data_IF_949261670893
#
_entry.id   IF_949261670893
#
_cell.length_a   1.000
_cell.length_b   1.000
_cell.length_c   1.000
_cell.angle_alpha   90.00
_cell.angle_beta   90.00
_cell.angle_gamma   90.00
#
_symmetry.space_group_name_H-M   'P 1'
#
loop_
_entity.id
_entity.type
_entity.pdbx_description
1 polymer ?
#
# COMPACT_ATOMS: atom_id res chain seq x y z
N UNK A 1 -5.94 -58.09 -14.50
CA UNK A 1 -6.43 -56.91 -14.89
C UNK A 1 -6.46 -55.84 -13.46
N UNK A 2 -6.57 -56.42 -12.31
CA UNK A 2 -6.31 -55.87 -11.05
C UNK A 2 -4.82 -55.03 -10.51
N UNK A 3 -3.79 -55.66 -10.88
CA UNK A 3 -2.70 -54.76 -11.14
C UNK A 3 -2.52 -53.59 -11.85
N UNK A 4 -3.17 -53.40 -13.00
CA UNK A 4 -2.77 -52.39 -13.60
C UNK A 4 -3.50 -51.11 -13.91
N UNK A 5 -4.57 -51.89 -12.46
CA UNK A 5 -5.75 -50.34 -12.16
C UNK A 5 -4.96 -49.90 -10.66
N UNK A 6 -4.31 -50.51 -10.31
CA UNK A 6 -3.17 -50.11 -8.68
C UNK A 6 -2.57 -49.22 -9.40
N UNK A 7 -1.97 -49.89 -10.50
CA UNK A 7 0.06 -48.83 -11.22
C UNK A 7 -0.93 -47.14 -11.45
N UNK A 8 -2.52 -47.42 -12.28
CA UNK A 8 -3.12 -46.04 -12.38
C UNK A 8 -3.44 -45.07 -11.23
N UNK A 9 -3.75 -45.84 -10.23
CA UNK A 9 -4.42 -44.89 -9.21
C UNK A 9 -3.18 -44.07 -8.08
N UNK A 10 -2.06 -45.18 -8.47
CA UNK A 10 -0.55 -44.87 -7.90
C UNK A 10 -0.27 -44.09 -8.38
N UNK A 11 -0.15 -44.06 -9.99
CA UNK A 11 0.78 -42.49 -10.40
C UNK A 11 -0.35 -41.69 -10.85
N UNK A 12 -1.52 -41.65 -10.43
CA UNK A 12 -2.84 -40.71 -10.19
C UNK A 12 -2.29 -39.76 -8.81
N UNK A 13 -2.21 -40.27 -8.21
CA UNK A 13 -1.90 -39.59 -6.79
C UNK A 13 -0.29 -39.17 -6.64
N UNK A 14 0.44 -39.52 -7.66
CA UNK A 14 1.86 -38.95 -7.42
C UNK A 14 1.71 -37.51 -7.97
N UNK A 15 1.16 -37.35 -9.60
CA UNK A 15 0.95 -36.49 -10.13
C UNK A 15 -0.04 -35.32 -9.53
N UNK A 16 -1.08 -35.20 -8.65
CA UNK A 16 -1.16 -34.04 -7.70
C UNK A 16 -0.79 -33.84 -7.28
N UNK A 17 0.37 -34.57 -6.23
CA UNK A 17 0.81 -33.75 -5.25
C UNK A 17 2.14 -32.51 -5.70
N UNK A 18 2.63 -32.42 -6.83
CA UNK A 18 4.01 -31.73 -7.97
C UNK A 18 3.19 -30.32 -8.22
N UNK A 19 1.98 -30.66 -8.19
CA UNK A 19 1.19 -29.33 -9.07
C UNK A 19 0.74 -28.38 -7.70
N UNK A 20 0.83 -28.87 -6.42
CA UNK A 20 0.68 -27.68 -5.48
C UNK A 20 1.68 -27.29 -4.74
N UNK A 21 3.22 -27.55 -5.08
CA UNK A 21 4.18 -27.12 -4.44
C UNK A 21 4.59 -25.49 -5.43
N UNK A 22 3.79 -24.89 -6.63
CA UNK A 22 3.86 -24.32 -7.50
C UNK A 22 3.63 -22.85 -6.77
N UNK A 23 2.89 -22.40 -5.53
CA UNK A 23 2.46 -21.15 -4.79
C UNK A 23 2.69 -20.53 -3.59
N UNK A 24 3.94 -21.25 -3.21
CA UNK A 24 4.79 -20.76 -1.51
C UNK A 24 5.61 -19.61 -1.87
N UNK A 25 5.05 -18.13 -1.72
CA UNK A 25 5.74 -16.93 -2.61
C UNK A 25 7.40 -17.54 -1.42
N UNK A 26 8.75 -17.39 -1.43
CA UNK A 26 9.67 -17.25 -0.62
C UNK A 26 9.94 -15.78 -0.09
N UNK A 27 9.44 -15.80 0.85
CA UNK A 27 9.82 -14.14 1.80
C UNK A 27 11.35 -14.05 2.30
N UNK A 28 11.89 -12.93 1.26
CA UNK A 28 13.10 -12.84 2.38
C UNK A 28 12.97 -11.47 3.01
N UNK A 29 13.59 -11.21 3.97
CA UNK A 29 13.57 -10.24 5.25
C UNK A 29 14.92 -9.12 3.86
N UNK A 30 14.43 -7.62 3.86
CA UNK A 30 14.62 -6.66 3.29
C UNK A 30 14.91 -6.00 4.53
N UNK A 31 13.91 -5.21 5.24
CA UNK A 31 14.13 -4.33 6.32
C UNK A 31 13.14 -4.84 7.77
N UNK A 32 14.14 -4.56 8.75
CA UNK A 32 13.37 -4.49 9.89
C UNK A 32 13.06 -3.44 10.88
N UNK A 33 11.89 -3.07 10.62
CA UNK A 33 11.54 -1.69 11.32
C UNK A 33 11.32 -2.16 12.74
N UNK A 34 10.82 -1.12 12.88
CA UNK A 34 9.69 -0.81 14.44
C UNK A 34 8.73 -1.14 14.59
N UNK A 35 7.98 -0.70 13.45
CA UNK A 35 6.31 -1.07 13.74
C UNK A 35 6.42 -2.26 12.91
N UNK A 36 6.73 -2.58 11.67
CA UNK A 36 6.86 -3.45 10.64
C UNK A 36 8.12 -4.34 10.20
N UNK A 37 8.03 -5.62 9.96
CA UNK A 37 9.38 -6.02 8.70
C UNK A 37 9.07 -6.55 7.76
N UNK A 38 9.88 -5.59 6.70
CA UNK A 38 9.52 -5.70 5.40
C UNK A 38 10.07 -6.88 4.54
N UNK A 39 9.40 -7.49 3.59
CA UNK A 39 9.80 -8.74 2.67
C UNK A 39 9.99 -8.37 1.32
N UNK A 40 10.61 -9.44 0.46
CA UNK A 40 10.41 -9.71 -0.58
C UNK A 40 10.07 -11.16 -1.27
N UNK A 41 10.11 -10.88 -2.33
CA UNK A 41 9.77 -12.60 -2.59
C UNK A 41 11.07 -12.24 -4.24
N UNK A 42 11.82 -13.26 -4.01
CA UNK A 42 12.65 -13.20 -4.99
C UNK A 42 12.04 -13.84 -5.84
N UNK A 43 11.44 -14.88 -6.17
CA UNK A 43 10.96 -15.72 -7.37
C UNK A 43 9.78 -14.75 -8.16
N UNK A 44 9.55 -14.00 -7.54
CA UNK A 44 8.48 -12.99 -8.29
C UNK A 44 9.28 -12.22 -9.34
N UNK A 45 10.32 -11.95 -9.51
CA UNK A 45 11.29 -10.90 -9.89
C UNK A 45 11.31 -11.12 -11.59
N UNK A 46 10.93 -9.95 -12.26
CA UNK A 46 10.84 -10.03 -13.58
C UNK A 46 11.21 -8.42 -13.96
N UNK A 47 12.26 -8.32 -14.97
CA UNK A 47 12.27 -7.22 -15.51
C UNK A 47 12.67 -7.01 -17.48
N UNK A 48 11.29 -6.11 -17.89
CA UNK A 48 10.99 -5.97 -19.02
C UNK A 48 11.56 -3.97 -19.74
N UNK A 49 12.08 -3.85 -20.26
CA UNK A 49 12.24 -2.55 -20.79
C UNK A 49 12.91 -1.53 -19.45
N UNK A 50 13.86 -1.85 -18.85
CA UNK A 50 14.20 -1.17 -18.12
C UNK A 50 13.52 -0.77 -16.39
N UNK A 51 11.77 -1.89 -16.53
CA UNK A 51 11.39 -1.84 -15.18
C UNK A 51 11.78 -2.76 -14.78
N UNK A 52 11.90 -3.41 -13.35
CA UNK A 52 12.03 -4.67 -13.04
C UNK A 52 10.73 -4.58 -11.62
N UNK A 53 10.00 -5.63 -11.41
CA UNK A 53 8.73 -6.20 -11.23
C UNK A 53 9.32 -7.01 -9.88
N UNK A 54 8.42 -6.65 -9.24
CA UNK A 54 8.50 -7.82 -7.83
C UNK A 54 7.50 -7.26 -6.46
N UNK A 55 7.31 -8.46 -6.27
CA UNK A 55 6.18 -8.57 -5.04
C UNK A 55 7.41 -8.64 -3.75
N UNK A 56 6.66 -7.04 -3.26
CA UNK A 56 6.83 -7.15 -1.47
C UNK A 56 5.63 -7.17 -0.45
N UNK A 57 6.19 -7.22 1.13
CA UNK A 57 5.48 -7.53 1.76
C UNK A 57 5.75 -6.71 3.26
N UNK A 58 4.59 -6.00 3.42
CA UNK A 58 5.36 -5.55 4.71
C UNK A 58 4.47 -6.40 5.90
N UNK A 59 4.74 -6.70 7.02
CA UNK A 59 4.39 -7.61 8.23
C UNK A 59 4.29 -6.61 9.46
N UNK A 60 2.80 -5.92 9.56
CA UNK A 60 2.98 -5.41 11.09
C UNK A 60 3.56 -6.03 12.91
N UNK A 61 4.00 -5.87 13.11
CA UNK A 61 4.72 -6.33 14.34
C UNK A 61 3.52 -6.04 15.75
N UNK A 62 2.89 -4.86 15.66
CA UNK A 62 1.72 -5.46 16.62
C UNK A 62 0.13 -6.01 15.98
N UNK A 63 -0.72 -6.65 16.66
CA UNK A 63 -1.27 -7.30 16.20
C UNK A 63 -2.40 -6.36 16.49
N UNK A 64 -3.14 -5.83 15.27
CA UNK A 64 -4.29 -4.57 15.34
C UNK A 64 -5.40 -5.28 15.66
N UNK A 65 -6.11 -4.72 15.85
CA UNK A 65 -7.65 -5.31 16.38
C UNK A 65 -8.21 -4.95 14.78
N UNK A 66 -8.12 -4.41 14.04
CA UNK A 66 -8.96 -4.27 12.44
C UNK A 66 -7.99 -4.33 11.73
N UNK A 67 -7.98 -5.10 10.49
CA UNK A 67 -6.96 -5.27 9.18
C UNK A 67 -6.45 -3.93 8.58
N UNK A 68 -5.38 -3.86 8.29
CA UNK A 68 -4.52 -5.49 7.67
C UNK A 68 -3.90 -5.84 9.16
N UNK A 69 -3.03 -6.87 9.00
CA UNK A 69 -2.04 -7.59 9.50
C UNK A 69 -0.80 -7.68 8.62
N UNK A 70 -1.04 -7.68 7.30
CA UNK A 70 0.12 -7.57 6.37
C UNK A 70 -0.55 -6.78 5.08
N UNK A 71 0.34 -6.34 4.57
CA UNK A 71 -0.15 -5.85 3.13
C UNK A 71 0.94 -6.04 2.23
N UNK A 72 0.76 -7.00 1.21
CA UNK A 72 1.75 -7.31 0.36
C UNK A 72 1.22 -5.80 -1.43
N UNK A 73 2.41 -5.53 -1.90
CA UNK A 73 2.16 -4.86 -2.84
C UNK A 73 3.27 -5.86 -3.82
N UNK A 74 2.79 -5.42 -4.88
CA UNK A 74 3.28 -5.83 -6.54
C UNK A 74 4.06 -4.17 -6.86
N UNK A 75 5.61 -3.90 -6.61
CA UNK A 75 6.18 -3.04 -7.13
C UNK A 75 6.71 -2.70 -8.94
N UNK A 76 6.77 -1.78 -8.89
CA UNK A 76 7.10 -1.55 -10.18
C UNK A 76 8.62 -0.83 -9.85
N UNK A 77 9.94 -0.37 -10.50
CA UNK A 77 10.97 -0.06 -10.49
C UNK A 77 11.93 0.23 -11.82
N UNK A 78 11.42 1.76 -12.05
CA UNK A 78 12.46 1.84 -13.25
C UNK A 78 13.60 2.31 -13.14
N UNK A 79 14.62 1.23 -13.29
CA UNK A 79 16.07 0.93 -13.21
C UNK A 79 17.10 1.62 -13.56
N UNK A 80 16.57 2.50 -14.49
CA UNK A 80 17.19 3.60 -15.59
C UNK A 80 16.81 4.99 -14.82
N UNK A 81 15.72 5.43 -14.35
CA UNK A 81 15.19 6.86 -13.49
C UNK A 81 15.47 6.94 -12.10
N UNK A 82 15.97 5.88 -11.80
CA UNK A 82 15.74 5.21 -10.27
C UNK A 82 14.33 6.06 -9.80
N UNK A 83 13.01 5.45 -10.24
CA UNK A 83 11.27 6.16 -9.91
C UNK A 83 10.77 4.51 -9.22
N UNK A 84 10.17 4.66 -8.72
CA UNK A 84 9.50 3.33 -8.04
C UNK A 84 7.39 3.72 -8.41
N UNK A 85 6.59 2.81 -8.46
CA UNK A 85 5.42 2.81 -7.91
C UNK A 85 5.14 1.27 -8.07
N UNK A 86 3.12 1.74 -6.81
CA UNK A 86 3.07 0.37 -6.94
C UNK A 86 2.08 0.10 -7.94
N UNK A 87 2.29 -0.96 -8.55
CA UNK A 87 1.48 -1.44 -9.19
C UNK A 87 0.06 -2.14 -8.63
N UNK A 88 -0.04 -2.74 -7.82
CA UNK A 88 -1.25 -3.94 -7.80
C UNK A 88 -0.49 -3.88 -5.47
N UNK A 89 -1.42 -3.33 -4.95
CA UNK A 89 -1.60 -3.65 -3.06
C UNK A 89 -2.64 -4.45 -2.90
N UNK A 90 -2.51 -5.16 -1.71
CA UNK A 90 -3.77 -6.36 -0.91
C UNK A 90 -3.27 -6.36 -0.02
N UNK A 91 -4.38 -5.50 1.10
CA UNK A 91 -4.41 -5.64 2.36
C UNK A 91 -4.87 -7.20 3.05
N UNK A 92 -4.23 -7.80 3.64
CA UNK A 92 -4.67 -8.90 4.52
C UNK A 92 -5.10 -8.97 5.89
N UNK A 93 -6.17 -9.65 6.23
CA UNK A 93 -6.51 -10.28 7.67
C UNK A 93 -5.58 -11.00 8.26
N UNK A 94 -4.76 -11.49 7.74
CA UNK A 94 -3.48 -12.39 8.43
C UNK A 94 -2.23 -11.81 8.42
N UNK A 95 -0.78 -12.39 9.07
CA UNK A 95 0.64 -12.14 8.60
C UNK A 95 0.84 -12.71 7.67
N UNK A 96 2.05 -12.82 7.27
CA UNK A 96 2.71 -13.04 5.95
C UNK A 96 1.46 -13.05 4.98
N UNK A 97 0.94 -11.83 4.47
CA UNK A 97 -0.12 -12.53 3.04
C UNK A 97 -0.87 -13.55 3.14
N UNK A 98 -1.32 -13.96 4.48
CA UNK A 98 -2.24 -14.94 4.82
C UNK A 98 -4.00 -14.10 4.75
N UNK A 99 -5.15 -14.79 4.81
CA UNK A 99 -5.98 -14.78 5.42
C UNK A 99 -7.42 -14.14 4.73
N UNK A 100 -8.63 -13.46 4.78
CA UNK A 100 -8.52 -12.15 4.20
C UNK A 100 -8.24 -11.40 3.69
N UNK A 101 -8.39 -11.67 1.86
CA UNK A 101 -8.05 -10.40 1.42
C UNK A 101 -8.93 -9.35 1.11
N UNK A 102 -8.29 -8.06 1.08
CA UNK A 102 -9.75 -7.19 0.69
C UNK A 102 -8.54 -5.89 -0.66
N UNK A 103 -9.09 -5.20 -1.68
CA UNK A 103 -8.07 -4.91 -2.82
C UNK A 103 -8.33 -3.77 -2.41
N UNK A 104 -6.63 -3.09 -2.13
CA UNK A 104 -7.05 -1.32 -1.27
C UNK A 104 -7.51 -1.03 -2.98
N UNK A 105 -8.09 0.51 -2.59
CA UNK A 105 -8.10 1.43 -3.65
C UNK A 105 -6.91 1.73 -3.78
N UNK A 106 -6.48 2.04 -5.04
CA UNK A 106 -4.96 2.34 -5.65
C UNK A 106 -4.97 3.54 -5.95
N UNK A 107 -6.12 4.63 -5.90
CA UNK A 107 -5.90 5.51 -7.09
C UNK A 107 -4.80 6.93 -6.01
N UNK A 108 -4.31 7.23 -7.30
CA UNK A 108 -2.87 8.40 -6.83
C UNK A 108 -1.55 7.17 -6.69
N UNK A 109 -1.79 6.08 -6.13
CA UNK A 109 0.01 5.43 -6.32
C UNK A 109 0.10 4.45 -6.96
N UNK A 110 -0.32 4.77 -8.49
CA UNK A 110 0.26 4.03 -9.41
C UNK A 110 0.98 5.38 -10.47
N UNK A 111 1.37 6.17 -10.05
CA UNK A 111 2.46 7.21 -10.54
C UNK A 111 4.06 7.32 -10.04
N UNK A 112 4.72 7.28 -10.81
CA UNK A 112 6.17 7.12 -10.39
C UNK A 112 6.58 7.73 -9.65
N UNK A 113 6.91 7.90 -8.74
CA UNK A 113 7.49 8.49 -7.64
C UNK A 113 9.35 8.55 -7.84
N UNK A 114 10.17 9.39 -7.49
CA UNK A 114 11.22 9.41 -7.06
C UNK A 114 11.80 8.43 -5.61
N UNK A 115 12.65 7.89 -6.04
CA UNK A 115 13.53 7.04 -4.63
C UNK A 115 13.63 7.96 -3.23
N UNK A 116 13.74 7.74 -2.65
CA UNK A 116 13.75 8.53 -0.97
C UNK A 116 15.01 8.04 -0.36
N UNK A 117 15.77 9.28 -0.33
CA UNK A 117 17.09 8.38 0.85
C UNK A 117 16.45 7.87 1.77
N UNK A 118 17.31 6.25 2.43
CA UNK A 118 17.53 5.78 3.71
C UNK A 118 16.15 5.18 3.54
N UNK A 119 15.13 5.02 2.20
CA UNK A 119 13.47 4.33 2.40
C UNK A 119 13.32 2.78 2.25
N UNK A 120 12.70 1.93 2.41
CA UNK A 120 12.59 0.55 2.07
C UNK A 120 12.92 0.43 0.73
N UNK A 121 12.20 1.17 -0.07
CA UNK A 121 12.04 1.08 -1.41
C UNK A 121 14.07 1.18 -2.76
N UNK A 122 14.85 2.49 -1.24
CA UNK A 122 15.61 2.35 -2.05
C UNK A 122 16.72 1.40 -1.91
N UNK A 123 16.45 0.51 -0.48
CA UNK A 123 17.02 -0.86 -0.45
C UNK A 123 16.16 -2.33 -1.85
N UNK A 124 15.45 -2.03 -1.60
CA UNK A 124 14.53 -3.10 -2.64
C UNK A 124 15.15 -2.53 -4.11
N UNK A 125 15.41 -1.51 -4.24
CA UNK A 125 16.05 -0.99 -5.83
C UNK A 125 17.19 -1.13 -5.99
N UNK A 126 18.18 -1.27 -5.43
CA UNK A 126 19.29 -1.62 -4.81
C UNK A 126 19.42 -2.92 -5.78
N UNK A 127 18.25 -4.14 -4.74
CA UNK A 127 18.76 -5.55 -4.99
C UNK A 127 17.95 -5.83 -6.45
N UNK A 128 16.89 -5.16 -6.92
CA UNK A 128 16.05 -5.70 -8.36
C UNK A 128 16.77 -4.76 -9.44
N UNK A 129 17.74 -3.96 -9.47
CA UNK A 129 18.48 -3.29 -10.21
C UNK A 129 19.61 -3.65 -10.57
N UNK A 130 20.44 -3.70 -8.94
CA UNK A 130 21.71 -4.33 -9.39
C UNK A 130 22.89 -3.07 -9.13
N UNK A 131 22.37 -2.08 -8.33
CA UNK A 131 22.69 -0.76 -8.23
C UNK A 131 22.36 0.16 -7.58
N UNK A 132 23.20 1.23 -6.68
CA UNK A 132 22.50 2.72 -5.88
C UNK A 132 21.26 3.10 -6.78
N UNK A 133 19.75 3.57 -5.89
CA UNK A 133 19.18 4.54 -6.51
C UNK A 133 19.83 6.23 -6.79
N UNK A 134 20.15 6.90 -7.91
CA UNK A 134 20.25 8.36 -7.93
C UNK A 134 19.08 8.54 -7.54
N UNK A 135 19.75 10.09 -6.37
CA UNK A 135 19.02 11.33 -5.60
C UNK A 135 18.78 11.83 -6.85
N UNK A 136 17.86 12.54 -6.57
CA UNK A 136 17.40 13.55 -7.17
C UNK A 136 17.52 14.84 -5.89
N UNK A 137 17.98 15.90 -6.21
CA UNK A 137 17.98 17.10 -5.18
C UNK A 137 17.19 17.80 -5.39
N UNK A 138 15.67 17.91 -4.37
CA UNK A 138 15.12 18.99 -4.75
C UNK A 138 15.91 19.93 -4.24
N UNK A 139 15.70 21.03 -5.14
CA UNK A 139 16.10 22.02 -4.41
C UNK A 139 15.16 23.17 -4.04
N UNK A 140 14.45 23.01 -2.83
CA UNK A 140 13.61 24.14 -2.23
C UNK A 140 13.64 25.02 -2.90
N UNK A 141 12.87 25.67 -3.82
CA UNK A 141 12.75 27.29 -4.66
C UNK A 141 11.84 27.53 -3.14
N UNK A 142 12.79 28.29 -2.61
CA UNK A 142 12.28 29.66 -1.79
C UNK A 142 11.11 30.69 -2.36
N UNK A 143 10.08 30.12 -1.87
CA UNK A 143 8.60 31.49 -2.47
C UNK A 143 9.16 31.88 -1.00
N UNK A 144 9.71 33.17 -1.61
CA UNK A 144 9.74 34.06 -0.22
C UNK A 144 8.24 35.06 -0.64
N UNK A 145 7.19 34.48 0.76
CA UNK A 145 5.99 35.22 0.38
C UNK A 145 6.08 36.75 1.12
N UNK A 146 6.62 37.62 0.29
CA UNK A 146 6.42 39.05 0.76
C UNK A 146 6.14 39.93 -0.25
N UNK A 147 4.70 40.13 -0.01
CA UNK A 147 3.32 41.31 -0.92
C UNK A 147 3.01 41.54 -0.06
N UNK A 148 2.78 42.06 1.21
CA UNK A 148 2.03 43.32 1.90
C UNK A 148 0.85 43.75 1.91
N UNK A 149 0.79 43.96 3.48
CA UNK A 149 -0.63 44.94 3.47
C UNK A 149 -0.73 45.51 3.10
N UNK A 150 -1.90 46.28 2.70
CA UNK A 150 -2.11 47.61 2.74
C UNK A 150 -3.85 47.41 2.99
N UNK A 151 -3.69 48.44 3.96
CA UNK A 151 -5.29 48.94 4.88
C UNK A 151 -6.00 49.70 4.14
N UNK A 152 -7.42 49.73 5.08
CA UNK A 152 -8.38 50.47 5.29
C UNK A 152 -9.35 50.95 4.42
N UNK A 153 -9.92 51.02 3.80
CA UNK A 153 -11.51 51.46 4.38
C UNK A 153 -12.68 51.34 5.19
N UNK A 154 -13.31 52.15 5.81
CA UNK A 154 -14.67 52.07 6.89
C UNK A 154 -15.73 52.57 5.63
N UNK A 155 -16.64 51.85 6.07
CA UNK A 155 -17.90 52.87 5.87
C UNK A 155 -19.16 51.78 6.35
N UNK A 156 -19.59 52.25 8.41
CA UNK A 156 -21.18 52.04 8.52
C UNK A 156 -22.05 52.34 8.05
N UNK A 157 -23.21 51.33 8.01
CA UNK A 157 -24.04 51.43 8.99
C UNK A 157 -25.03 50.96 8.25
N UNK A 158 -26.57 50.05 9.22
CA UNK A 158 -27.56 50.42 10.04
C UNK A 158 -28.25 49.17 10.07
N UNK A 159 -28.28 48.94 11.41
CA UNK A 159 -29.85 48.33 12.31
C UNK A 159 -31.01 47.75 11.38
N UNK A 160 -31.24 46.57 12.31
CA UNK A 160 -32.78 46.60 12.45
C UNK A 160 -32.36 45.22 13.08
N UNK A 161 -32.22 44.87 14.83
CA UNK A 161 -33.84 44.38 15.86
C UNK A 161 -34.10 43.56 15.75
N UNK A 162 -33.95 43.05 16.40
CA UNK A 162 -34.98 41.38 17.46
C UNK A 162 -36.39 42.37 17.73
N UNK A 163 -37.42 41.15 17.90
CA UNK A 163 -37.19 40.76 19.29
C UNK A 163 -38.23 39.13 19.35
N UNK A 164 -37.88 38.74 20.31
CA UNK A 164 -38.32 37.43 20.37
C UNK A 164 -40.09 37.18 20.64
N UNK A 165 -40.45 35.44 20.44
CA UNK A 165 -40.89 35.04 21.46
C UNK A 165 -41.66 33.98 21.38
N UNK A 166 -41.64 32.52 21.43
CA UNK A 166 -41.98 31.93 22.83
C UNK A 166 -43.13 31.45 22.39
N UNK A 167 -43.52 30.08 22.29
CA UNK A 167 -44.22 29.05 22.89
C UNK A 167 -44.39 27.76 22.22
N UNK A 168 -44.32 26.94 22.90
CA UNK A 168 -44.18 25.72 23.78
C UNK A 168 -46.16 24.92 23.63
N UNK A 169 -46.38 23.49 23.89
CA UNK A 169 -45.63 22.48 23.76
C UNK A 169 -46.22 20.98 22.98
N UNK A 170 -46.09 20.08 23.69
CA UNK A 170 -46.53 18.32 23.84
C UNK A 170 -47.24 17.79 22.58
N UNK A 171 -46.89 16.75 22.37
CA UNK A 171 -47.25 15.47 22.74
C UNK A 171 -46.27 13.88 22.04
N UNK A 172 -46.73 13.13 22.90
CA UNK A 172 -47.03 11.88 23.63
C UNK A 172 -47.19 11.01 22.99
N UNK A 173 -46.89 9.58 23.64
CA UNK A 173 -47.35 8.60 23.03
C UNK A 173 -46.54 7.64 21.94
N UNK A 174 -45.63 6.73 22.14
CA UNK A 174 -46.14 5.31 23.03
C UNK A 174 -46.96 4.38 22.28
N UNK A 175 -46.50 2.80 22.13
CA UNK A 175 -47.26 1.93 21.83
C UNK A 175 -46.97 1.39 19.82
N UNK A 176 -46.18 0.27 19.58
CA UNK A 176 -46.16 -1.02 20.40
C UNK A 176 -44.42 -1.70 19.94
#
# INVERSE_FOLDING_TARGET
MVILKFLFLTLYLLISNGLLAELEKNWEIVHVGKESIFFIDRDSYSIENDVARIWELENFREIKRIPPQSISRQMDYNCKKSLFRIFMEYHHSGVMSKGKFLVANNEGKFAWRPIEKKSVEAQVFAIVCEKPPQFVEIKEAQQGSEQTSNKTDQRKSQDNKIPAKSSDPSNLGAAE
#
